data_IF_181672774177
#
_entry.id   IF_181672774177
#
_cell.length_a   1.000
_cell.length_b   1.000
_cell.length_c   1.000
_cell.angle_alpha   90.00
_cell.angle_beta   90.00
_cell.angle_gamma   90.00
#
_symmetry.space_group_name_H-M   'P 1'
#
loop_
_entity.id
_entity.type
_entity.pdbx_description
1 polymer ?
#
# COMPACT_ATOMS: atom_id res chain seq x y z
N UNK A 1 -26.59 3.89 -4.25
CA UNK A 1 -25.66 2.71 -4.54
C UNK A 1 -24.61 3.06 -4.95
N UNK A 2 -23.25 3.48 -4.66
CA UNK A 2 -22.16 3.20 -4.59
C UNK A 2 -21.41 2.65 -6.48
N UNK A 3 -20.78 3.26 -7.10
CA UNK A 3 -20.28 2.91 -8.50
C UNK A 3 -19.74 1.26 -7.96
N UNK A 4 -19.53 0.98 -9.18
CA UNK A 4 -19.01 -0.88 -9.37
C UNK A 4 -17.50 -0.23 -9.26
N UNK A 5 -16.55 -1.15 -8.78
CA UNK A 5 -15.22 -1.22 -9.65
C UNK A 5 -15.51 -0.83 -11.06
N UNK A 6 -16.48 -1.95 -11.78
CA UNK A 6 -16.10 -2.03 -13.18
C UNK A 6 -16.60 -0.91 -14.07
N UNK A 7 -17.70 -0.28 -13.06
CA UNK A 7 -18.10 1.23 -13.70
C UNK A 7 -17.10 2.00 -13.40
N UNK A 8 -16.59 2.16 -12.39
CA UNK A 8 -15.56 3.12 -12.40
C UNK A 8 -14.89 3.21 -13.28
N UNK A 9 -14.14 1.88 -13.87
CA UNK A 9 -12.90 1.62 -14.94
C UNK A 9 -13.48 2.26 -16.14
N UNK A 10 -14.86 1.92 -16.86
CA UNK A 10 -15.43 2.37 -17.72
C UNK A 10 -15.36 4.18 -17.86
N UNK A 11 -15.49 4.83 -16.35
CA UNK A 11 -15.48 5.96 -16.66
C UNK A 11 -14.34 6.50 -17.06
N UNK A 12 -13.37 5.82 -16.10
CA UNK A 12 -12.13 6.25 -16.98
C UNK A 12 -11.67 6.24 -18.08
N UNK A 13 -11.90 4.89 -18.69
CA UNK A 13 -11.83 4.43 -19.57
C UNK A 13 -12.42 5.64 -21.09
N UNK A 14 -13.69 6.05 -20.61
CA UNK A 14 -14.37 6.81 -21.49
C UNK A 14 -13.67 8.42 -21.32
N UNK A 15 -12.71 8.82 -19.99
CA UNK A 15 -12.65 10.11 -20.34
C UNK A 15 -10.84 10.14 -20.73
N UNK A 16 -10.79 8.98 -21.57
CA UNK A 16 -9.44 8.71 -22.37
C UNK A 16 -7.90 8.37 -21.27
N UNK A 17 -8.36 7.53 -20.01
CA UNK A 17 -7.18 6.77 -19.18
C UNK A 17 -7.02 5.39 -19.47
N UNK A 18 -6.10 5.43 -20.49
CA UNK A 18 -5.95 4.01 -21.15
C UNK A 18 -4.91 3.48 -20.63
N UNK A 19 -4.38 4.38 -19.72
CA UNK A 19 -2.81 3.13 -18.93
C UNK A 19 -3.11 2.75 -17.46
N UNK A 20 -3.19 1.91 -16.74
CA UNK A 20 -3.47 1.86 -15.27
C UNK A 20 -1.95 0.95 -14.73
N UNK A 21 -2.24 1.85 -13.33
CA UNK A 21 -0.55 1.59 -12.21
C UNK A 21 -1.51 1.07 -10.96
N UNK A 22 -0.94 -0.10 -11.14
CA UNK A 22 -1.70 -0.66 -9.40
C UNK A 22 -0.11 -0.35 -8.71
N UNK A 23 0.03 0.25 -7.09
CA UNK A 23 0.93 0.79 -6.22
C UNK A 23 0.17 -0.07 -5.61
N UNK A 24 1.27 -1.33 -4.47
CA UNK A 24 0.32 -1.82 -3.68
C UNK A 24 1.73 -1.93 -2.76
N UNK A 25 1.30 -2.55 -1.58
CA UNK A 25 2.51 -2.64 -0.35
C UNK A 25 2.01 -4.43 -0.35
N UNK A 26 2.89 -5.16 -0.20
CA UNK A 26 2.73 -6.95 0.18
C UNK A 26 3.20 -7.19 1.12
N UNK A 27 3.37 -6.15 2.16
CA UNK A 27 3.45 -6.54 3.97
C UNK A 27 2.26 -5.58 3.88
N UNK A 28 0.92 -6.39 4.27
CA UNK A 28 -0.07 -5.98 4.88
C UNK A 28 -0.13 -5.67 6.39
N UNK A 29 0.87 -5.99 6.98
CA UNK A 29 0.88 -5.50 8.07
C UNK A 29 1.76 -4.52 8.22
N UNK A 30 2.90 -4.04 7.67
CA UNK A 30 3.29 -2.81 7.87
C UNK A 30 2.67 -1.93 7.03
N UNK A 31 1.79 -2.24 5.99
CA UNK A 31 0.74 -1.11 5.35
C UNK A 31 -0.55 -0.60 6.67
N UNK A 32 -1.09 -1.69 7.07
CA UNK A 32 -1.73 -1.24 8.57
C UNK A 32 -1.09 -0.40 9.76
N UNK A 33 0.21 -0.61 10.36
CA UNK A 33 0.84 -0.01 11.20
C UNK A 33 1.18 1.37 10.33
N UNK A 34 1.36 1.35 9.31
CA UNK A 34 2.19 3.08 8.58
C UNK A 34 0.38 3.61 8.68
N UNK A 35 -0.76 2.82 8.10
CA UNK A 35 -2.14 3.83 8.55
C UNK A 35 -2.61 4.56 9.60
N UNK A 36 -2.37 3.24 10.89
CA UNK A 36 -2.46 3.70 12.28
C UNK A 36 -2.19 4.82 12.52
N UNK A 37 -0.86 4.59 12.71
CA UNK A 37 -0.08 5.77 12.73
C UNK A 37 0.10 7.32 12.31
N UNK A 38 -0.31 7.01 10.81
CA UNK A 38 -1.45 8.12 10.21
C UNK A 38 -2.24 8.89 10.85
N UNK A 39 -3.03 7.99 11.19
CA UNK A 39 -4.76 8.34 11.80
C UNK A 39 -3.98 9.25 13.06
N UNK A 40 -3.35 8.30 14.07
CA UNK A 40 -2.88 8.26 15.16
C UNK A 40 -2.22 10.50 15.04
N UNK A 41 -1.73 10.25 14.33
CA UNK A 41 -0.85 11.76 14.04
C UNK A 41 -1.16 12.90 13.31
N UNK A 42 -2.30 12.37 12.45
CA UNK A 42 -2.76 13.61 11.59
C UNK A 42 -1.39 13.69 10.47
N UNK A 43 -0.20 13.25 10.62
CA UNK A 43 0.53 13.35 9.22
C UNK A 43 0.12 12.24 8.12
N UNK A 44 0.17 12.31 6.78
CA UNK A 44 -0.13 11.02 5.74
C UNK A 44 1.13 11.17 4.87
N UNK A 45 1.69 12.71 4.90
CA UNK A 45 2.84 12.88 3.85
C UNK A 45 3.74 13.78 5.09
N UNK A 46 4.91 13.45 4.65
CA UNK A 46 5.91 14.53 5.39
C UNK A 46 6.88 15.24 4.10
N UNK A 47 7.33 16.13 4.60
CA UNK A 47 8.46 16.73 3.19
C UNK A 47 9.89 16.18 3.78
N UNK A 48 10.45 15.91 2.65
CA UNK A 48 12.04 15.44 2.79
C UNK A 48 12.79 16.92 3.56
N UNK A 49 12.83 17.47 3.39
CA UNK A 49 13.40 18.92 4.13
C UNK A 49 12.48 18.95 5.90
N UNK A 50 11.67 18.25 6.30
CA UNK A 50 11.70 18.31 7.71
C UNK A 50 12.17 17.38 8.38
N UNK A 51 12.14 17.45 9.71
CA UNK A 51 13.00 16.56 10.25
C UNK A 51 11.96 15.72 10.87
N UNK A 52 12.50 13.87 10.84
CA UNK A 52 11.33 13.01 11.51
C UNK A 52 10.65 13.14 12.93
N UNK A 53 9.96 13.46 13.06
CA UNK A 53 9.51 13.46 14.59
C UNK A 53 9.49 12.17 15.00
N UNK A 54 9.43 12.18 16.51
CA UNK A 54 9.54 11.25 17.27
C UNK A 54 8.26 10.52 17.57
N UNK A 55 8.05 9.63 17.16
CA UNK A 55 6.44 9.36 18.04
C UNK A 55 6.98 8.05 18.40
N UNK A 56 6.15 7.86 19.84
CA UNK A 56 5.50 6.66 20.46
C UNK A 56 5.50 5.38 19.61
N UNK A 57 5.81 4.29 19.66
CA UNK A 57 5.53 2.89 19.54
C UNK A 57 3.97 2.74 19.32
N UNK A 58 3.25 2.45 18.47
CA UNK A 58 1.84 1.76 18.01
C UNK A 58 1.47 1.02 19.57
N UNK A 59 0.56 1.06 20.25
CA UNK A 59 -0.34 0.25 21.12
C UNK A 59 -1.43 -0.36 20.19
N UNK A 60 -1.53 -1.91 19.86
CA UNK A 60 -2.78 -2.60 18.72
C UNK A 60 -3.60 -3.30 19.57
N UNK A 61 -4.48 -2.88 19.56
CA UNK A 61 -5.81 -3.90 19.71
C UNK A 61 -5.87 -5.01 19.21
N UNK A 62 -5.61 -5.97 18.62
CA UNK A 62 -5.00 -6.79 17.93
C UNK A 62 -7.38 -7.73 17.29
N UNK A 63 -7.96 -7.17 18.58
CA UNK A 63 -9.33 -7.56 18.25
C UNK A 63 -10.30 -6.48 17.49
N UNK A 64 -9.99 -5.48 17.77
CA UNK A 64 -10.85 -4.36 17.33
C UNK A 64 -10.25 -3.21 16.45
N UNK A 65 -9.79 -3.42 15.02
CA UNK A 65 -9.17 -2.11 14.75
C UNK A 65 -9.76 -1.80 13.86
N UNK A 66 -9.82 -0.30 13.48
CA UNK A 66 -10.57 0.83 12.80
C UNK A 66 -9.82 1.09 11.80
N UNK A 67 -10.46 0.62 10.72
CA UNK A 67 -10.19 1.44 9.39
C UNK A 67 -11.49 1.68 8.80
N UNK A 68 -11.27 3.36 8.42
CA UNK A 68 -12.58 3.94 7.74
C UNK A 68 -13.57 3.95 8.67
N UNK A 69 -14.59 3.28 8.39
CA UNK A 69 -16.10 2.99 9.10
C UNK A 69 -16.11 1.57 9.57
N UNK A 70 -15.23 0.87 8.87
CA UNK A 70 -15.28 -0.62 9.45
C UNK A 70 -13.96 -1.07 10.88
N UNK A 71 -14.82 -2.38 11.84
CA UNK A 71 -14.03 -2.90 12.72
C UNK A 71 -13.85 -4.12 12.49
N UNK A 72 -12.36 -4.51 12.42
CA UNK A 72 -12.02 -5.97 12.60
C UNK A 72 -11.27 -6.38 13.25
N UNK A 73 -10.54 -7.58 13.41
CA UNK A 73 -9.89 -7.85 13.90
C UNK A 73 -8.37 -7.84 13.00
N UNK A 74 -7.25 -8.50 13.79
CA UNK A 74 -5.65 -8.23 12.83
C UNK A 74 -5.70 -8.83 12.07
N UNK A 75 -6.04 -10.55 11.97
CA UNK A 75 -6.19 -11.09 10.61
C UNK A 75 -7.05 -11.27 10.05
N UNK A 76 -8.44 -10.65 9.87
CA UNK A 76 -8.98 -10.38 9.00
C UNK A 76 -8.81 -9.13 8.14
N UNK A 77 -8.31 -8.12 8.71
CA UNK A 77 -7.81 -7.07 7.87
C UNK A 77 -6.61 -7.62 6.85
N UNK A 78 -5.43 -8.20 7.51
CA UNK A 78 -4.75 -9.31 6.26
C UNK A 78 -5.12 -9.90 5.14
N UNK A 79 -6.48 -10.32 5.60
CA UNK A 79 -7.09 -11.43 4.53
C UNK A 79 -7.54 -10.47 3.43
N UNK A 80 -8.43 -9.46 4.05
CA UNK A 80 -9.35 -8.37 3.21
C UNK A 80 -8.10 -7.71 2.64
N UNK A 81 -6.74 -7.10 2.53
CA UNK A 81 -5.86 -6.75 2.24
C UNK A 81 -5.50 -7.54 1.14
N UNK A 82 -4.80 -9.27 1.18
CA UNK A 82 -4.70 -10.17 -0.11
C UNK A 82 -5.93 -10.13 -0.76
N UNK A 83 -6.99 -9.97 -0.40
CA UNK A 83 -7.93 -10.73 -1.13
C UNK A 83 -8.44 -9.43 -2.15
N UNK A 84 -8.77 -8.26 -1.81
CA UNK A 84 -9.07 -7.07 -2.52
C UNK A 84 -7.86 -6.72 -3.82
N UNK A 85 -6.79 -6.74 -3.34
CA UNK A 85 -5.76 -6.44 -3.72
C UNK A 85 -5.60 -7.86 -5.28
N UNK A 86 -6.11 -8.97 -5.02
CA UNK A 86 -5.90 -9.87 -5.93
C UNK A 86 -7.44 -9.28 -6.70
N UNK A 87 -8.78 -9.27 -6.46
CA UNK A 87 -9.60 -9.02 -6.74
C UNK A 87 -9.69 -7.78 -8.05
N UNK A 88 -8.57 -6.53 -7.42
CA UNK A 88 -8.26 -5.07 -8.22
C UNK A 88 -7.61 -5.84 -9.57
N UNK A 89 -6.62 -6.74 -9.13
CA UNK A 89 -5.08 -7.26 -10.01
C UNK A 89 -6.13 -7.95 -11.36
N UNK A 90 -6.80 -8.87 -10.65
CA UNK A 90 -7.58 -9.57 -11.90
C UNK A 90 -8.67 -9.09 -12.73
N UNK A 91 -9.85 -7.93 -11.86
CA UNK A 91 -10.46 -7.10 -12.47
C UNK A 91 -9.96 -6.20 -13.66
N UNK A 92 -8.80 -5.54 -13.08
CA UNK A 92 -8.22 -4.71 -14.20
C UNK A 92 -7.62 -5.56 -15.28
N UNK A 93 -6.51 -6.45 -15.14
CA UNK A 93 -6.11 -7.27 -15.96
C UNK A 93 -7.56 -7.68 -16.79
N UNK A 94 -8.78 -8.38 -16.32
CA UNK A 94 -9.78 -8.44 -17.54
C UNK A 94 -10.62 -7.14 -18.28
N UNK A 95 -10.17 -6.01 -17.40
CA UNK A 95 -10.72 -4.77 -18.21
C UNK A 95 -10.01 -4.68 -19.27
N UNK A 96 -8.69 -4.38 -19.35
CA UNK A 96 -7.42 -4.17 -20.28
C UNK A 96 -7.35 -4.94 -21.29
N UNK A 97 -7.63 -6.52 -21.05
CA UNK A 97 -7.75 -7.31 -22.26
C UNK A 97 -9.14 -6.98 -23.03
N UNK A 98 -10.08 -6.70 -22.38
CA UNK A 98 -11.62 -6.49 -23.44
C UNK A 98 -11.82 -5.04 -23.89
N UNK A 99 -10.63 -4.12 -23.31
CA UNK A 99 -10.64 -2.96 -23.95
C UNK A 99 -9.82 -2.81 -25.25
N UNK A 100 -8.99 -3.37 -24.72
CA UNK A 100 -7.43 -3.86 -25.87
C UNK A 100 -6.22 -2.83 -25.42
N UNK A 101 -6.49 -2.51 -24.29
CA UNK A 101 -5.53 -1.49 -23.58
C UNK A 101 -4.09 -2.31 -23.45
N UNK A 102 -3.03 -1.52 -22.74
CA UNK A 102 -1.54 -2.56 -22.56
C UNK A 102 -2.05 -3.08 -20.83
N UNK A 103 -0.97 -4.38 -20.48
CA UNK A 103 -1.35 -4.81 -19.01
C UNK A 103 -1.37 -3.36 -18.14
N UNK A 104 -1.99 -3.78 -16.95
CA UNK A 104 -1.75 -2.83 -15.46
C UNK A 104 -0.32 -3.01 -15.72
N UNK A 105 0.71 -1.93 -15.27
CA UNK A 105 1.61 -1.87 -14.53
C UNK A 105 1.64 -1.88 -12.88
N UNK A 106 2.12 -2.68 -12.43
CA UNK A 106 2.03 -3.59 -11.01
C UNK A 106 3.64 -3.13 -10.18
N UNK A 107 3.27 -1.90 -9.37
CA UNK A 107 4.84 -1.49 -8.61
C UNK A 107 4.76 -2.02 -7.18
N UNK A 108 5.55 -2.87 -6.63
CA UNK A 108 5.78 -3.25 -5.51
C UNK A 108 6.30 -2.51 -4.74
N UNK A 109 5.78 -1.74 -3.71
CA UNK A 109 6.32 -0.97 -2.68
C UNK A 109 7.44 -1.20 -2.02
N UNK A 110 7.80 -2.11 -1.91
CA UNK A 110 9.03 -3.11 -1.12
C UNK A 110 10.09 -3.09 -1.98
N UNK A 111 10.05 -3.47 -3.18
CA UNK A 111 10.65 -3.60 -4.63
C UNK A 111 11.27 -2.41 -5.74
N UNK A 112 9.97 -1.64 -5.57
CA UNK A 112 9.89 0.04 -6.58
C UNK A 112 10.29 0.87 -5.67
N UNK A 113 9.58 0.81 -4.02
CA UNK A 113 10.25 2.65 -3.70
C UNK A 113 10.98 1.83 -2.37
N UNK A 114 11.21 1.69 -1.92
CA UNK A 114 11.45 1.12 -0.23
C UNK A 114 12.93 1.57 -0.37
N UNK A 115 13.66 0.80 -1.28
CA UNK A 115 14.90 0.89 -1.04
C UNK A 115 15.31 2.57 -2.27
N UNK A 116 14.52 2.73 -3.35
CA UNK A 116 15.78 3.91 -3.80
C UNK A 116 13.62 4.19 -5.06
N UNK A 117 13.23 5.38 -4.44
CA UNK A 117 11.83 5.58 -5.29
C UNK A 117 11.96 5.88 -6.65
N UNK A 118 13.24 6.18 -7.19
CA UNK A 118 13.24 6.25 -8.60
C UNK A 118 13.44 5.22 -9.53
N UNK A 119 13.20 4.03 -8.67
CA UNK A 119 13.44 2.52 -9.40
C UNK A 119 11.71 2.49 -9.82
N UNK A 120 10.33 2.94 -9.35
CA UNK A 120 9.67 3.10 -9.70
C UNK A 120 9.51 4.29 -10.77
N UNK A 121 10.05 5.26 -10.60
CA UNK A 121 9.53 6.34 -11.21
C UNK A 121 10.40 5.72 -12.82
N UNK A 122 11.48 5.05 -12.86
CA UNK A 122 12.25 4.60 -14.17
C UNK A 122 10.98 3.85 -14.99
N UNK A 123 10.78 2.51 -14.11
CA UNK A 123 9.76 1.60 -14.82
C UNK A 123 8.55 2.48 -15.25
N UNK A 124 7.86 3.51 -14.61
CA UNK A 124 7.09 4.10 -14.93
C UNK A 124 7.07 4.85 -16.28
N UNK A 125 8.20 5.63 -16.54
CA UNK A 125 8.68 5.93 -17.50
C UNK A 125 8.57 5.38 -19.12
N UNK A 126 9.67 3.81 -17.94
CA UNK A 126 9.75 3.22 -19.49
C UNK A 126 7.99 2.45 -19.77
N UNK A 127 7.33 2.48 -18.68
CA UNK A 127 5.79 1.50 -19.70
C UNK A 127 5.19 2.48 -20.20
N UNK A 128 5.73 3.68 -19.93
CA UNK A 128 4.47 5.15 -20.16
C UNK A 128 5.58 5.25 -22.34
N UNK A 129 6.50 5.19 -22.18
CA UNK A 129 7.55 5.23 -22.83
C UNK A 129 7.98 7.03 -23.43
N UNK A 130 8.00 7.22 -22.34
CA UNK A 130 9.13 8.54 -21.60
C UNK A 130 10.72 8.22 -21.09
N UNK A 131 10.87 9.02 -21.52
CA UNK A 131 12.75 9.33 -21.43
C UNK A 131 12.18 9.71 -19.97
N UNK A 132 13.36 9.34 -19.07
CA UNK A 132 13.02 9.91 -17.72
C UNK A 132 14.19 10.93 -17.17
N UNK A 133 13.46 11.83 -16.54
CA UNK A 133 14.44 12.99 -16.54
C UNK A 133 14.85 13.17 -15.43
N UNK A 134 16.60 14.06 -14.52
CA UNK A 134 16.38 13.75 -13.03
C UNK A 134 15.06 14.64 -12.23
N UNK A 135 14.87 13.81 -11.13
CA UNK A 135 13.50 14.13 -10.60
C UNK A 135 13.88 13.91 -8.87
N UNK A 136 13.79 15.33 -8.47
CA UNK A 136 14.14 15.06 -6.77
C UNK A 136 12.88 14.98 -5.62
N UNK A 137 13.01 14.01 -4.83
CA UNK A 137 12.45 13.55 -3.77
C UNK A 137 12.01 14.73 -3.07
N UNK A 138 10.46 15.15 -2.98
CA UNK A 138 9.81 16.25 -1.99
C UNK A 138 9.34 15.20 -1.15
N UNK A 139 9.38 14.30 -1.05
CA UNK A 139 8.57 13.35 -0.01
C UNK A 139 9.55 12.45 0.67
N UNK A 140 9.48 11.78 2.04
CA UNK A 140 10.11 10.69 2.46
C UNK A 140 9.38 9.83 3.43
N UNK A 141 9.79 8.38 3.70
CA UNK A 141 9.41 7.87 3.89
C UNK A 141 8.63 7.87 5.93
N UNK A 142 7.80 8.17 5.93
CA UNK A 142 7.59 8.36 7.63
C UNK A 142 7.77 7.77 8.71
N UNK A 143 7.14 6.33 8.37
CA UNK A 143 7.97 5.44 9.89
C UNK A 143 8.82 4.42 9.43
N UNK A 144 10.27 5.07 8.81
CA UNK A 144 11.20 3.86 8.45
C UNK A 144 11.85 2.61 9.28
N UNK A 145 11.49 3.22 10.75
CA UNK A 145 11.68 2.07 11.81
C UNK A 145 11.26 0.47 11.37
N UNK A 146 11.94 -0.52 11.65
CA UNK A 146 11.42 -1.80 11.88
C UNK A 146 10.03 -2.07 13.06
N UNK A 147 9.61 -3.12 12.33
CA UNK A 147 7.81 -3.08 12.86
C UNK A 147 7.95 -3.58 14.39
N UNK A 148 8.86 -4.23 14.87
CA UNK A 148 9.22 -4.41 16.49
C UNK A 148 9.66 -3.34 17.15
N UNK A 149 9.41 -2.00 16.38
CA UNK A 149 10.30 -0.33 16.71
C UNK A 149 8.97 0.36 16.94
N UNK A 150 8.08 -0.39 15.96
CA UNK A 150 7.09 0.80 16.01
C UNK A 150 5.49 0.27 16.50
N UNK A 151 5.76 -1.02 17.15
CA UNK A 151 4.47 -1.54 17.93
C UNK A 151 4.97 -2.02 19.42
N UNK A 152 4.38 -1.59 20.62
CA UNK A 152 4.22 -1.91 21.83
C UNK A 152 3.68 -2.81 22.17
N UNK A 153 3.16 -4.12 21.66
CA UNK A 153 2.63 -5.07 22.24
C UNK A 153 3.45 -6.45 20.97
N UNK A 154 4.22 -5.95 20.56
CA UNK A 154 4.91 -6.66 19.27
C UNK A 154 4.31 -8.36 19.32
N UNK A 155 5.13 -8.35 20.88
CA UNK A 155 5.02 -9.80 20.98
C UNK A 155 3.75 -10.86 20.78
N UNK A 156 2.54 -9.94 21.27
CA UNK A 156 1.61 -10.38 21.42
C UNK A 156 0.75 -10.16 19.73
N UNK A 157 0.96 -9.01 18.98
CA UNK A 157 1.05 -9.80 17.30
C UNK A 157 1.64 -10.74 16.86
N UNK A 158 3.03 -10.68 17.21
CA UNK A 158 3.76 -12.31 16.47
C UNK A 158 2.77 -13.37 17.15
N UNK A 159 2.49 -13.68 18.19
CA UNK A 159 1.95 -14.56 18.90
C UNK A 159 0.84 -14.99 17.89
N UNK A 160 -0.03 -14.24 17.45
CA UNK A 160 -1.30 -14.00 16.11
C UNK A 160 -0.97 -14.13 15.20
N UNK A 161 -0.10 -13.51 14.76
CA UNK A 161 0.28 -13.46 13.25
C UNK A 161 1.56 -14.78 12.53
N UNK A 162 1.99 -15.18 13.34
CA UNK A 162 2.52 -16.57 13.53
C UNK A 162 2.52 -17.70 13.04
N UNK A 163 0.88 -18.31 13.41
CA UNK A 163 0.12 -19.80 13.04
C UNK A 163 -0.52 -19.21 11.85
N UNK A 164 -0.27 -18.02 11.10
CA UNK A 164 -1.24 -17.92 9.64
C UNK A 164 -0.46 -17.55 8.71
N UNK A 165 -0.83 -17.85 7.58
CA UNK A 165 -0.29 -17.92 6.03
C UNK A 165 0.69 -16.24 6.05
N UNK A 166 0.53 -15.21 6.89
CA UNK A 166 1.02 -14.15 7.22
C UNK A 166 2.45 -14.06 7.74
N UNK A 167 2.74 -14.98 8.41
CA UNK A 167 4.13 -15.34 9.01
C UNK A 167 5.03 -14.60 8.92
N UNK A 168 5.47 -14.73 7.24
CA UNK A 168 6.63 -13.67 7.00
C UNK A 168 6.75 -12.54 6.98
N UNK A 169 5.05 -11.54 6.72
CA UNK A 169 5.12 -10.68 7.42
C UNK A 169 5.99 -10.00 8.77
N UNK A 170 6.43 -10.64 9.34
CA UNK A 170 6.92 -10.23 10.51
C UNK A 170 8.37 -9.91 10.52
N UNK A 171 8.93 -10.50 9.29
CA UNK A 171 10.66 -10.79 9.07
C UNK A 171 11.00 -9.35 8.29
N UNK A 172 9.78 -8.67 7.90
CA UNK A 172 10.49 -6.92 6.96
C UNK A 172 10.59 -5.90 8.08
#
# INVERSE_FOLDING_TARGET
PGLTLEDWLDQLFAHGFQRQVILHRRNGLRRLVSHLMAQRSGVFVQSAAEPLAERPPLLIDPATIQEGAETHDLVHWLDLYATTHQQLVEALERFCVAQGLPAPLELVYEESLEADPQVAYRELCTWLELEPEPVTLLHRRINPEPLPQLIANWEEICGLVEPTLYAWMLAA
#
